data_IF_608800949733
#
_entry.id   IF_608800949733
#
_cell.length_a   1.000
_cell.length_b   1.000
_cell.length_c   1.000
_cell.angle_alpha   90.00
_cell.angle_beta   90.00
_cell.angle_gamma   90.00
#
_symmetry.space_group_name_H-M   'P 1'
#
loop_
_entity.id
_entity.type
_entity.pdbx_description
1 polymer ?
#
# COMPACT_ATOMS: atom_id res chain seq x y z
N UNK A 1 32.10 3.34 -39.03
CA UNK A 1 31.01 3.87 -37.78
C UNK A 1 31.12 3.14 -36.53
N UNK A 2 31.00 3.45 -35.85
CA UNK A 2 31.33 3.36 -34.27
C UNK A 2 29.83 3.22 -33.74
N UNK A 3 29.05 1.85 -33.47
CA UNK A 3 27.94 1.28 -32.83
C UNK A 3 28.18 1.79 -31.56
N UNK A 4 27.42 3.16 -31.20
CA UNK A 4 27.25 3.41 -30.07
C UNK A 4 26.59 2.73 -29.28
N UNK A 5 26.83 1.79 -28.27
CA UNK A 5 26.43 0.67 -27.13
C UNK A 5 25.22 1.22 -26.68
N UNK A 6 23.92 0.74 -26.14
CA UNK A 6 23.41 1.64 -25.30
C UNK A 6 23.88 1.68 -24.27
N UNK A 7 24.51 2.18 -22.94
CA UNK A 7 24.83 2.71 -21.84
C UNK A 7 23.53 2.59 -21.13
N UNK A 8 23.37 1.30 -20.86
CA UNK A 8 22.59 0.89 -19.50
C UNK A 8 23.11 0.96 -18.76
N UNK A 9 22.50 2.11 -17.65
CA UNK A 9 22.82 2.80 -16.14
C UNK A 9 22.87 1.86 -15.41
N UNK A 10 23.83 1.39 -15.09
CA UNK A 10 24.24 0.68 -13.92
C UNK A 10 23.74 1.41 -12.93
N UNK A 11 23.52 1.10 -11.55
CA UNK A 11 22.69 1.46 -10.15
C UNK A 11 21.01 2.05 -9.87
N UNK A 12 20.47 0.99 -11.13
CA UNK A 12 18.98 0.96 -9.87
C UNK A 12 19.26 -0.06 -9.48
N UNK A 13 19.46 0.22 -7.72
CA UNK A 13 19.38 -0.28 -6.49
C UNK A 13 17.83 -1.53 -6.21
N UNK A 14 18.72 -2.98 -6.73
CA UNK A 14 17.45 -3.64 -7.25
C UNK A 14 16.45 -4.46 -5.99
N UNK A 15 16.66 -3.72 -5.20
CA UNK A 15 15.89 -4.18 -3.62
C UNK A 15 15.19 -3.40 -2.64
N UNK A 16 14.96 -1.75 -3.40
CA UNK A 16 14.74 -0.80 -2.41
C UNK A 16 13.05 -1.01 -1.65
N UNK A 17 13.37 -0.89 -0.62
CA UNK A 17 12.27 -1.25 0.03
C UNK A 17 11.45 0.29 1.38
N UNK A 18 10.73 0.75 0.75
CA UNK A 18 9.68 2.03 1.16
C UNK A 18 9.79 1.57 2.53
N UNK A 19 10.26 1.99 3.97
CA UNK A 19 9.53 1.78 5.20
C UNK A 19 8.43 3.02 5.69
N UNK A 20 7.42 3.30 5.75
CA UNK A 20 6.52 4.02 6.60
C UNK A 20 5.75 3.55 7.76
N UNK A 21 5.86 4.62 9.19
CA UNK A 21 5.29 3.84 9.97
C UNK A 21 4.25 5.25 10.26
N UNK A 22 3.50 4.48 11.01
CA UNK A 22 2.05 5.31 11.52
C UNK A 22 2.20 5.29 13.14
N UNK A 23 0.80 6.45 13.48
CA UNK A 23 0.49 5.73 14.70
C UNK A 23 -0.76 5.47 14.64
N UNK A 24 -1.82 5.40 13.69
CA UNK A 24 -2.69 4.86 13.43
C UNK A 24 -3.09 4.01 12.08
N UNK A 25 -3.74 3.36 12.14
CA UNK A 25 -4.54 2.77 10.75
C UNK A 25 -5.76 2.49 11.07
N UNK A 26 -6.87 2.49 9.97
CA UNK A 26 -8.18 1.96 9.86
C UNK A 26 -8.79 1.53 8.45
N UNK A 27 -10.03 1.31 8.62
CA UNK A 27 -10.42 0.55 7.43
C UNK A 27 -11.95 0.98 7.42
N UNK A 28 -12.16 0.91 5.83
CA UNK A 28 -13.80 1.52 5.66
C UNK A 28 -14.21 1.01 4.09
N UNK A 29 -15.59 0.77 4.04
CA UNK A 29 -16.52 0.00 3.29
C UNK A 29 -17.19 0.80 2.73
N UNK A 30 -17.58 1.55 1.54
CA UNK A 30 -18.65 2.25 0.88
C UNK A 30 -19.31 1.25 -0.43
N UNK A 31 -20.02 0.54 -0.37
CA UNK A 31 -20.50 0.10 -1.17
C UNK A 31 -19.38 -0.76 -1.99
N UNK A 32 -19.06 -0.81 -3.36
CA UNK A 32 -17.64 -1.34 -3.89
C UNK A 32 -16.84 -0.66 -4.06
N UNK A 33 -16.21 0.28 -3.40
CA UNK A 33 -15.37 0.84 -2.71
C UNK A 33 -14.55 0.37 -1.41
N UNK A 34 -13.58 0.18 -1.18
CA UNK A 34 -12.52 -0.25 -0.14
C UNK A 34 -11.39 0.48 0.36
N UNK A 35 -10.51 0.78 1.11
CA UNK A 35 -10.38 1.82 1.71
C UNK A 35 -9.35 1.42 3.21
N UNK A 36 -8.20 1.51 3.07
CA UNK A 36 -7.37 1.32 4.27
C UNK A 36 -6.48 2.58 4.40
N UNK A 37 -6.67 3.27 5.91
CA UNK A 37 -5.82 4.58 5.85
C UNK A 37 -4.69 4.43 6.93
N UNK A 38 -3.83 4.98 6.69
CA UNK A 38 -2.74 5.42 7.86
C UNK A 38 -2.60 6.68 8.00
N UNK A 39 -2.57 7.19 9.16
CA UNK A 39 -2.08 8.57 9.61
C UNK A 39 -1.62 8.63 10.97
N UNK A 40 -0.41 10.14 11.97
CA UNK A 40 -0.25 10.29 12.85
C UNK A 40 -1.28 10.91 13.63
N UNK A 41 -2.20 11.11 13.24
CA UNK A 41 -3.83 12.33 13.93
C UNK A 41 -4.57 11.49 14.43
N UNK A 42 -5.23 11.65 15.50
CA UNK A 42 -6.09 11.05 16.25
C UNK A 42 -7.77 11.59 15.32
N UNK A 43 -7.47 12.60 14.79
CA UNK A 43 -9.05 13.11 14.09
C UNK A 43 -8.69 13.20 12.81
N UNK A 44 -9.68 12.26 12.48
CA UNK A 44 -9.92 11.61 11.09
C UNK A 44 -10.54 12.79 9.82
N UNK A 45 -10.68 14.16 10.48
CA UNK A 45 -10.52 15.40 10.09
C UNK A 45 -9.70 16.32 9.56
N UNK A 46 -8.41 15.68 10.12
CA UNK A 46 -7.42 16.43 9.84
C UNK A 46 -6.91 16.13 8.62
N UNK A 47 -6.15 17.07 7.70
CA UNK A 47 -5.10 16.80 6.81
C UNK A 47 -3.72 17.38 6.83
N UNK A 48 -3.69 17.84 7.81
CA UNK A 48 -2.19 18.36 7.73
C UNK A 48 -1.13 17.47 8.17
N UNK A 49 -1.24 16.19 8.52
CA UNK A 49 -0.70 15.16 9.15
C UNK A 49 -0.08 14.25 7.83
N UNK A 50 1.30 13.23 7.83
CA UNK A 50 1.77 12.58 7.60
C UNK A 50 0.84 11.45 7.46
N UNK A 51 0.64 10.82 6.03
CA UNK A 51 -0.90 10.23 5.64
C UNK A 51 -0.73 9.04 4.42
N UNK A 52 -1.17 7.71 4.96
CA UNK A 52 -1.25 6.93 3.19
C UNK A 52 -2.32 6.34 3.07
N UNK A 53 -2.82 6.40 2.12
CA UNK A 53 -4.34 6.12 1.47
C UNK A 53 -3.87 4.53 0.94
N UNK A 54 -4.76 3.44 1.01
CA UNK A 54 -4.48 2.77 -0.25
C UNK A 54 -6.33 2.00 -0.44
N UNK A 55 -6.36 2.33 -1.72
CA UNK A 55 -7.83 1.94 -1.97
C UNK A 55 -7.97 1.30 -2.85
N UNK A 56 -9.32 0.58 -3.30
CA UNK A 56 -9.59 -0.42 -3.89
C UNK A 56 -10.86 -0.51 -4.35
N UNK A 57 -11.71 -0.34 -6.12
CA UNK A 57 -13.17 -0.65 -6.07
C UNK A 57 -13.10 -1.60 -7.00
N UNK A 58 -14.36 -1.87 -7.25
CA UNK A 58 -14.98 -3.07 -7.25
C UNK A 58 -16.23 -2.47 -8.41
N UNK A 59 -16.67 -1.87 -8.15
CA UNK A 59 -17.53 -1.24 -9.25
C UNK A 59 -17.49 -1.50 -10.62
N UNK A 60 -16.42 -0.74 -11.21
CA UNK A 60 -15.91 -0.93 -12.79
C UNK A 60 -14.51 -1.79 -12.97
N UNK A 61 -14.12 -2.45 -13.89
CA UNK A 61 -13.06 -3.66 -14.11
C UNK A 61 -11.89 -2.52 -14.17
N UNK A 62 -11.32 -2.64 -12.89
CA UNK A 62 -10.21 -1.82 -12.53
C UNK A 62 -8.47 -2.20 -13.17
N UNK A 63 -8.93 -3.16 -13.82
CA UNK A 63 -7.73 -4.00 -14.05
C UNK A 63 -6.89 -4.67 -12.89
N UNK A 64 -7.59 -4.92 -11.77
CA UNK A 64 -6.72 -5.57 -10.66
C UNK A 64 -5.60 -3.92 -10.29
N UNK A 65 -6.25 -2.88 -10.02
CA UNK A 65 -5.00 -1.91 -9.88
C UNK A 65 -5.86 -1.38 -8.06
N UNK A 66 -4.64 -0.93 -7.55
CA UNK A 66 -5.00 -0.06 -6.38
C UNK A 66 -4.50 0.80 -6.41
N UNK A 67 -4.87 2.10 -6.12
CA UNK A 67 -4.56 3.47 -6.28
C UNK A 67 -4.21 4.10 -4.38
N UNK A 68 -2.58 4.49 -4.69
CA UNK A 68 -2.41 5.30 -3.30
C UNK A 68 -2.36 6.69 -3.50
N UNK A 69 -2.34 6.93 -2.34
CA UNK A 69 -2.57 8.52 -2.11
C UNK A 69 -1.89 8.70 -0.92
N UNK A 70 -0.66 9.64 -0.82
CA UNK A 70 0.17 10.23 0.23
C UNK A 70 0.61 11.47 0.35
N UNK A 71 1.10 12.48 1.63
CA UNK A 71 1.57 13.35 1.51
C UNK A 71 3.14 13.39 0.63
N UNK A 72 3.73 12.18 0.65
CA UNK A 72 4.80 11.85 -0.68
C UNK A 72 4.74 11.62 -1.95
N UNK A 73 4.40 12.27 -2.31
CA UNK A 73 3.59 12.59 -3.75
C UNK A 73 4.23 11.63 -4.73
N UNK A 74 5.31 11.27 -4.46
CA UNK A 74 6.13 9.61 -5.17
C UNK A 74 5.52 8.58 -5.00
N UNK A 75 4.70 8.14 -3.78
CA UNK A 75 3.63 6.85 -3.77
C UNK A 75 2.50 7.37 -4.42
N UNK A 76 2.10 8.62 -4.65
CA UNK A 76 0.72 8.57 -5.37
C UNK A 76 0.62 8.04 -6.82
N UNK A 77 -0.77 7.33 -6.74
CA UNK A 77 -1.37 6.51 -8.27
C UNK A 77 -1.63 5.39 -8.45
N UNK A 78 -2.03 5.09 -9.36
CA UNK A 78 -2.45 3.44 -9.62
C UNK A 78 -1.21 2.53 -9.87
N UNK A 79 -1.47 1.23 -8.86
CA UNK A 79 -0.03 0.47 -9.20
C UNK A 79 -1.12 -1.17 -8.86
N UNK A 80 0.37 -2.21 -9.21
CA UNK A 80 -0.20 -3.22 -9.52
C UNK A 80 0.75 -4.24 -7.83
N UNK A 81 -0.46 -5.06 -7.55
CA UNK A 81 0.32 -5.85 -6.40
C UNK A 81 0.18 -6.93 -6.70
N UNK A 82 1.58 -7.73 -6.42
CA UNK A 82 2.18 -9.06 -6.53
C UNK A 82 1.47 -9.82 -5.15
N UNK A 83 1.90 -9.32 -4.43
CA UNK A 83 1.31 -10.06 -2.88
C UNK A 83 1.56 -8.83 -1.61
N UNK A 84 1.10 -9.28 -0.71
CA UNK A 84 0.36 -8.35 0.64
C UNK A 84 0.66 -9.65 1.82
N UNK A 85 1.55 -9.46 2.93
CA UNK A 85 1.56 -9.83 3.72
C UNK A 85 0.82 -9.25 5.15
N UNK A 86 0.08 -9.26 5.85
CA UNK A 86 -0.55 -8.68 7.08
C UNK A 86 -0.06 -9.20 8.72
N UNK A 87 0.38 -7.98 9.38
CA UNK A 87 -0.27 -8.82 10.89
C UNK A 87 -0.65 -7.64 11.26
N UNK A 88 -0.81 -7.93 13.19
CA UNK A 88 -1.21 -6.38 13.61
C UNK A 88 -0.21 -5.04 13.59
N UNK A 89 0.89 -5.85 12.98
CA UNK A 89 1.68 -4.87 13.66
C UNK A 89 2.07 -3.77 12.12
N UNK A 90 2.11 -4.42 10.68
CA UNK A 90 2.01 -3.65 9.19
C UNK A 90 1.74 -4.87 9.17
N UNK A 91 1.42 -3.69 7.55
CA UNK A 91 1.34 -4.56 6.40
C UNK A 91 2.44 -3.91 5.75
N UNK A 92 2.49 -5.38 4.67
CA UNK A 92 3.66 -4.83 3.68
C UNK A 92 3.15 -5.31 2.22
N UNK A 93 3.59 -5.18 1.07
CA UNK A 93 3.10 -4.80 -0.30
C UNK A 93 4.10 -4.85 -1.28
N UNK A 94 3.99 -6.04 -2.04
CA UNK A 94 4.89 -6.09 -2.92
C UNK A 94 4.50 -5.57 -4.10
N UNK A 95 5.29 -4.51 -4.57
CA UNK A 95 4.64 -3.81 -5.90
C UNK A 95 5.25 -4.76 -7.54
N UNK A 96 4.55 -5.06 -8.16
CA UNK A 96 4.47 -4.82 -9.59
C UNK A 96 5.41 -3.85 -10.08
N UNK A 97 6.25 -3.37 -10.37
CA UNK A 97 7.22 -2.25 -10.84
C UNK A 97 8.38 -3.22 -11.31
N UNK A 98 9.19 -2.54 -12.25
CA UNK A 98 10.15 -2.86 -13.03
C UNK A 98 11.27 -2.50 -12.00
N UNK A 99 11.67 -3.60 -11.07
CA UNK A 99 12.95 -3.32 -10.25
C UNK A 99 12.37 -3.56 -8.99
N UNK A 100 11.21 -4.44 -8.88
CA UNK A 100 10.75 -4.62 -7.43
C UNK A 100 10.45 -4.08 -6.26
N UNK A 101 9.77 -3.09 -6.07
CA UNK A 101 9.65 -2.55 -4.46
C UNK A 101 8.77 -2.83 -3.36
N UNK A 102 9.25 -2.87 -2.40
CA UNK A 102 8.47 -3.64 -1.26
C UNK A 102 7.93 -2.06 -0.35
N UNK A 103 6.50 -1.64 -0.31
CA UNK A 103 5.98 -0.69 0.95
C UNK A 103 5.89 -1.70 2.07
N UNK A 104 6.04 -1.42 2.84
CA UNK A 104 6.10 -1.54 4.24
C UNK A 104 5.35 -0.68 5.26
N UNK A 105 4.25 -0.58 5.81
CA UNK A 105 3.69 -0.01 6.52
C UNK A 105 3.36 -0.43 7.67
N UNK A 106 3.92 0.11 9.13
CA UNK A 106 4.05 0.14 10.50
C UNK A 106 2.74 0.61 10.66
N UNK A 107 1.85 0.24 11.49
CA UNK A 107 1.18 1.23 12.26
C UNK A 107 0.59 1.25 14.47
N UNK A 108 0.04 1.67 14.62
CA UNK A 108 -0.79 0.97 16.11
C UNK A 108 -2.11 0.96 14.97
N UNK A 109 -2.93 0.01 15.56
CA UNK A 109 -4.20 -0.19 15.66
C UNK A 109 -4.58 -1.01 17.58
N UNK A 110 -5.95 -0.93 17.67
CA UNK A 110 -6.32 -1.53 18.79
C UNK A 110 -6.82 -3.17 18.28
N UNK A 111 -6.74 -4.43 19.29
CA UNK A 111 -7.65 -5.33 18.56
C UNK A 111 -9.11 -5.43 18.13
N UNK A 112 -9.92 -4.53 18.47
CA UNK A 112 -11.27 -4.73 18.07
C UNK A 112 -10.99 -4.09 16.88
N UNK A 113 -10.44 -3.01 16.26
CA UNK A 113 -10.46 -2.81 15.11
C UNK A 113 -9.37 -3.29 13.76
N UNK A 114 -8.56 -3.90 14.52
CA UNK A 114 -7.46 -5.07 13.62
C UNK A 114 -8.52 -6.19 12.96
N UNK A 115 -9.43 -6.44 13.96
CA UNK A 115 -10.90 -7.80 13.16
C UNK A 115 -11.21 -6.94 11.67
N UNK A 116 -11.77 -5.47 12.19
CA UNK A 116 -12.24 -5.38 10.56
C UNK A 116 -11.03 -5.19 9.57
N UNK A 117 -10.13 -4.21 10.34
CA UNK A 117 -8.84 -4.10 9.21
C UNK A 117 -8.64 -4.91 8.33
N UNK A 118 -8.43 -6.40 9.44
CA UNK A 118 -8.14 -7.31 8.49
C UNK A 118 -9.35 -8.12 7.22
N UNK A 119 -10.16 -8.04 7.87
CA UNK A 119 -11.47 -8.32 6.97
C UNK A 119 -11.33 -7.38 5.53
N UNK A 120 -11.20 -6.12 5.76
CA UNK A 120 -10.72 -4.65 4.68
C UNK A 120 -9.81 -5.65 4.08
N UNK A 121 -8.82 -6.07 4.34
CA UNK A 121 -7.69 -5.73 3.50
C UNK A 121 -8.09 -7.02 2.94
N UNK A 122 -8.37 -8.59 3.33
CA UNK A 122 -8.16 -9.51 2.84
C UNK A 122 -9.98 -9.44 1.39
N UNK A 123 -10.44 -8.87 1.97
CA UNK A 123 -11.60 -8.46 0.52
C UNK A 123 -10.60 -7.56 -0.69
N UNK A 124 -9.71 -6.45 0.17
CA UNK A 124 -9.33 -5.64 -1.06
C UNK A 124 -8.07 -6.77 -1.83
N UNK A 125 -7.44 -7.63 -1.15
CA UNK A 125 -5.93 -8.27 -1.64
C UNK A 125 -6.24 -9.66 -1.67
N UNK A 126 -7.90 -10.42 -1.32
CA UNK A 126 -8.02 -11.54 -2.08
C UNK A 126 -7.25 -12.51 -1.80
N UNK A 127 -7.07 -13.42 -3.06
CA UNK A 127 -5.58 -14.54 -2.75
C UNK A 127 -4.27 -13.70 -2.76
N UNK A 128 -3.81 -12.69 -3.05
CA UNK A 128 -2.57 -12.13 -2.83
C UNK A 128 -2.11 -11.65 -1.55
N UNK A 129 -3.30 -11.95 -0.46
CA UNK A 129 -2.52 -11.42 1.29
C UNK A 129 -2.60 -12.95 1.88
N UNK A 130 -1.14 -12.93 2.49
CA UNK A 130 -0.46 -13.54 3.61
C UNK A 130 -1.04 -13.36 4.76
N UNK A 131 -1.65 -14.08 5.82
CA UNK A 131 -1.91 -13.57 7.09
C UNK A 131 -0.70 -14.24 8.10
N UNK A 132 -0.18 -13.37 8.87
CA UNK A 132 0.39 -13.88 10.11
C UNK A 132 -0.33 -13.62 11.57
N UNK A 133 0.20 -14.72 11.98
CA UNK A 133 -0.80 -15.11 13.39
C UNK A 133 -0.11 -13.87 14.56
#
# INVERSE_FOLDING_TARGET
MRGVRPVWNADVNQDEMIEKIFEHASASEAGDYYQVSFDDDDDPESIDGPYLLIQRQFEFPDDDSYYLESDDTRLCGHVKVRAATLSSEFLSIDLLADGWTTLRIRYGISQGDFEEFERIVTIMFGDKVFRLD
#
